data_IF_142372949112
#
_entry.id   IF_142372949112
#
_cell.length_a   1.000
_cell.length_b   1.000
_cell.length_c   1.000
_cell.angle_alpha   90.00
_cell.angle_beta   90.00
_cell.angle_gamma   90.00
#
_symmetry.space_group_name_H-M   'P 1'
#
loop_
_entity.id
_entity.type
_entity.pdbx_description
1 polymer ?
#
# COMPACT_ATOMS: atom_id res chain seq x y z
N UNK A 1 -21.65 7.28 -27.44
CA UNK A 1 -21.20 6.70 -25.82
C UNK A 1 -19.83 6.91 -25.39
N UNK A 2 -19.74 8.13 -24.50
CA UNK A 2 -18.26 8.32 -24.29
C UNK A 2 -17.71 7.67 -23.70
N UNK A 3 -16.87 7.36 -24.06
CA UNK A 3 -16.03 6.11 -22.83
C UNK A 3 -15.09 7.04 -22.52
N UNK A 4 -15.41 7.08 -21.33
CA UNK A 4 -15.00 8.15 -20.11
C UNK A 4 -13.19 7.57 -19.47
N UNK A 5 -12.04 7.66 -20.66
CA UNK A 5 -10.95 7.00 -20.59
C UNK A 5 -10.14 7.21 -19.40
N UNK A 6 -10.52 6.14 -18.10
CA UNK A 6 -9.67 6.50 -16.92
C UNK A 6 -8.16 6.27 -16.85
N UNK A 7 -7.64 7.11 -15.89
CA UNK A 7 -6.21 7.45 -16.24
C UNK A 7 -5.60 6.05 -15.72
N UNK A 8 -5.10 5.70 -16.30
CA UNK A 8 -4.22 4.09 -15.59
C UNK A 8 -2.96 4.79 -14.91
N UNK A 9 -3.11 3.76 -13.82
CA UNK A 9 -1.53 4.69 -12.71
C UNK A 9 -0.69 3.28 -11.88
N UNK A 10 0.41 2.92 -12.32
CA UNK A 10 0.95 2.07 -11.90
C UNK A 10 1.96 2.80 -10.55
N UNK A 11 1.59 2.01 -8.96
CA UNK A 11 2.37 2.50 -8.24
C UNK A 11 3.41 1.43 -8.00
N UNK A 12 4.72 1.75 -7.80
CA UNK A 12 6.16 0.91 -7.44
C UNK A 12 6.36 1.46 -6.00
N UNK A 13 6.36 -0.04 -4.91
CA UNK A 13 6.48 0.41 -3.66
C UNK A 13 5.36 0.43 -2.83
N UNK A 14 4.53 -0.45 -1.74
CA UNK A 14 3.78 -0.22 -0.57
C UNK A 14 4.09 0.18 0.55
N UNK A 15 5.18 0.92 0.65
CA UNK A 15 5.52 2.21 1.98
C UNK A 15 4.03 3.07 2.45
N UNK A 16 4.40 3.71 3.30
CA UNK A 16 3.61 4.38 3.82
C UNK A 16 3.03 5.95 2.53
N UNK A 17 3.91 6.19 1.67
CA UNK A 17 3.80 7.02 0.52
C UNK A 17 3.15 6.15 -0.61
N UNK A 18 3.40 4.95 -1.05
CA UNK A 18 2.50 4.27 -2.28
C UNK A 18 1.23 3.88 -1.48
N UNK A 19 1.09 3.52 -0.22
CA UNK A 19 -0.49 2.72 -0.23
C UNK A 19 -1.05 4.15 0.01
N UNK A 20 -0.78 5.34 0.43
CA UNK A 20 -1.24 6.45 0.54
C UNK A 20 -1.58 7.30 -1.00
N UNK A 21 -0.52 7.30 -2.30
CA UNK A 21 -0.86 7.35 -2.85
C UNK A 21 -1.70 6.75 -4.25
N UNK A 22 -2.08 5.28 -3.92
CA UNK A 22 -2.82 4.65 -4.15
C UNK A 22 -4.14 4.73 -4.05
N UNK A 23 -4.38 5.36 -2.57
CA UNK A 23 -5.75 5.19 -2.32
C UNK A 23 -6.32 7.18 -2.63
N UNK A 24 -5.79 8.12 -2.34
CA UNK A 24 -6.13 9.34 -3.29
C UNK A 24 -5.80 9.37 -4.82
N UNK A 25 -5.25 8.63 -5.54
CA UNK A 25 -5.43 8.37 -6.72
C UNK A 25 -6.50 7.46 -7.49
N UNK A 26 -6.70 6.97 -6.90
CA UNK A 26 -8.48 5.79 -6.87
C UNK A 26 -9.32 6.92 -6.15
N UNK A 27 -9.27 7.19 -5.25
CA UNK A 27 -10.80 8.43 -4.87
C UNK A 27 -10.42 9.40 -5.82
N UNK A 28 -9.73 10.01 -7.15
CA UNK A 28 -9.57 10.71 -7.98
C UNK A 28 -10.19 9.82 -9.33
N UNK A 29 -10.73 8.65 -9.28
CA UNK A 29 -11.15 7.97 -10.61
C UNK A 29 -10.27 7.04 -11.29
N UNK A 30 -8.75 7.48 -10.70
CA UNK A 30 -7.71 6.54 -11.74
C UNK A 30 -8.18 5.07 -11.88
N UNK A 31 -7.19 4.21 -12.31
CA UNK A 31 -7.31 2.65 -12.42
C UNK A 31 -6.26 2.60 -11.65
N UNK A 32 -6.01 2.32 -10.52
CA UNK A 32 -4.49 2.38 -9.90
C UNK A 32 -4.35 0.62 -9.96
N UNK A 33 -2.64 0.27 -10.15
CA UNK A 33 -2.19 -0.76 -10.13
C UNK A 33 -1.04 -0.47 -8.95
N UNK A 34 -0.98 -1.18 -7.73
CA UNK A 34 0.04 -1.18 -6.91
C UNK A 34 1.01 -1.95 -7.23
N UNK A 35 1.96 -2.42 -6.89
CA UNK A 35 3.31 -3.42 -7.21
C UNK A 35 4.28 -3.28 -6.03
N UNK A 36 4.54 -4.03 -5.76
CA UNK A 36 6.03 -4.52 -4.10
C UNK A 36 6.46 -6.19 -4.10
N UNK A 37 7.22 -5.89 -3.46
CA UNK A 37 8.14 -7.09 -3.71
C UNK A 37 7.19 -7.96 -2.39
N UNK A 38 6.67 -7.45 -1.63
CA UNK A 38 5.76 -8.22 -0.72
C UNK A 38 4.59 -8.11 -0.07
N UNK A 39 3.78 -8.85 0.03
CA UNK A 39 2.18 -8.82 0.35
C UNK A 39 1.61 -7.53 1.41
N UNK A 40 2.72 -7.09 2.37
CA UNK A 40 2.44 -6.46 3.03
C UNK A 40 3.28 -5.27 3.40
N UNK A 41 2.66 -4.13 4.08
CA UNK A 41 3.61 -3.07 4.18
C UNK A 41 4.51 -3.23 5.81
N UNK A 42 5.17 -2.38 6.20
CA UNK A 42 5.63 -2.23 7.11
C UNK A 42 6.16 -1.50 8.18
N UNK A 43 5.41 -0.97 9.41
CA UNK A 43 5.80 -0.10 10.72
C UNK A 43 7.47 0.06 10.66
N UNK A 44 7.96 0.57 10.05
CA UNK A 44 9.64 0.92 10.19
C UNK A 44 10.09 1.21 11.42
N UNK A 45 9.16 2.43 11.83
CA UNK A 45 9.98 3.16 13.02
C UNK A 45 9.66 1.96 14.34
N UNK A 46 9.07 0.90 14.31
CA UNK A 46 9.41 -0.07 15.50
C UNK A 46 10.12 -1.59 15.06
N UNK A 47 10.48 -1.18 14.22
CA UNK A 47 11.71 -2.66 14.06
C UNK A 47 12.72 -2.77 15.25
N UNK A 48 13.16 -1.93 15.70
CA UNK A 48 13.83 -1.80 16.89
C UNK A 48 12.88 -2.83 18.01
N UNK A 49 12.08 -2.73 18.38
CA UNK A 49 11.13 -3.28 19.39
C UNK A 49 10.96 -4.77 19.05
N UNK A 50 10.92 -5.24 17.86
CA UNK A 50 10.61 -6.60 16.95
C UNK A 50 12.27 -7.24 17.54
N UNK A 51 13.01 -6.37 17.07
CA UNK A 51 14.45 -7.01 17.00
C UNK A 51 14.66 -7.00 18.76
N UNK A 52 14.28 -6.67 19.39
CA UNK A 52 14.73 -6.67 20.87
C UNK A 52 13.44 -7.63 21.37
N UNK A 53 12.67 -7.85 20.89
CA UNK A 53 11.72 -9.31 21.61
C UNK A 53 10.46 -8.29 22.00
N UNK A 54 9.92 -7.06 21.99
CA UNK A 54 9.17 -6.52 22.78
C UNK A 54 8.15 -6.48 21.94
N UNK A 55 7.87 -6.47 20.61
CA UNK A 55 7.21 -7.02 19.93
C UNK A 55 6.76 -8.40 18.56
N UNK A 56 5.94 -8.79 18.29
CA UNK A 56 6.10 -9.99 17.22
C UNK A 56 6.18 -9.09 16.53
N UNK A 57 6.60 -9.64 15.24
CA UNK A 57 6.37 -9.36 13.22
C UNK A 57 4.80 -9.07 13.08
N UNK A 58 4.12 -9.39 13.41
CA UNK A 58 3.12 -8.87 13.12
C UNK A 58 2.10 -7.95 13.84
N UNK A 59 3.00 -7.13 14.25
CA UNK A 59 2.82 -6.00 15.33
C UNK A 59 3.10 -4.84 14.39
N UNK A 60 3.90 -5.33 13.54
CA UNK A 60 4.08 -3.74 12.18
C UNK A 60 4.00 -4.17 11.20
N UNK A 61 3.50 -5.39 10.90
CA UNK A 61 3.06 -5.95 9.22
C UNK A 61 1.60 -5.76 9.09
N UNK A 62 1.17 -4.68 7.93
CA UNK A 62 0.13 -4.93 7.72
C UNK A 62 -0.20 -5.25 6.07
N UNK A 63 -1.28 -6.18 5.64
CA UNK A 63 -1.41 -6.95 4.50
C UNK A 63 -1.60 -5.61 3.46
N UNK A 64 -1.03 -5.49 2.21
CA UNK A 64 -1.26 -4.81 1.17
C UNK A 64 -2.46 -4.40 0.68
N UNK A 65 -3.30 -5.67 0.43
CA UNK A 65 -4.80 -6.24 -0.27
C UNK A 65 -5.64 -5.31 0.53
N UNK A 66 -5.68 -4.80 1.76
CA UNK A 66 -6.72 -4.43 2.33
C UNK A 66 -6.89 -3.01 1.90
N UNK A 67 -5.88 -2.41 0.89
CA UNK A 67 -5.67 -0.99 0.65
C UNK A 67 -6.36 -1.07 -1.14
N UNK A 68 -6.18 -2.29 -1.73
CA UNK A 68 -6.77 -2.16 -3.24
C UNK A 68 -8.06 -2.14 -2.96
N UNK A 69 -8.74 -1.25 -3.36
CA UNK A 69 -10.50 -1.09 -3.84
C UNK A 69 -10.62 -2.11 -4.80
N UNK A 70 -11.98 -2.98 -4.33
CA UNK A 70 -12.35 -4.04 -5.56
C UNK A 70 -12.40 -3.35 -6.85
#
# INVERSE_FOLDING_TARGET
MNMTRRTRVVVVGAGFAGLEATRELAKGGALVTLVDRNPYSTFQPLLYQVATAGMGTSDVSYPIRTFAAR
#
